data_IF_986602193642
#
_entry.id   IF_986602193642
#
_cell.length_a   1.000
_cell.length_b   1.000
_cell.length_c   1.000
_cell.angle_alpha   90.00
_cell.angle_beta   90.00
_cell.angle_gamma   90.00
#
_symmetry.space_group_name_H-M   'P 1'
#
loop_
_entity.id
_entity.type
_entity.pdbx_description
1 polymer ?
#
# COMPACT_ATOMS: atom_id res chain seq x y z
N UNK A 1 -23.46 7.28 0.35
CA UNK A 1 -23.19 6.29 -0.46
C UNK A 1 -23.22 6.49 -2.01
N UNK A 2 -23.72 7.32 -2.72
CA UNK A 2 -23.73 7.62 -4.14
C UNK A 2 -22.11 7.37 -4.85
N UNK A 3 -21.20 7.96 -3.87
CA UNK A 3 -19.71 8.07 -5.16
C UNK A 3 -19.52 6.44 -4.84
N UNK A 4 -19.74 5.72 -3.93
CA UNK A 4 -19.19 4.02 -3.85
C UNK A 4 -20.10 3.09 -4.70
N UNK A 5 -21.00 3.64 -5.09
CA UNK A 5 -22.32 2.97 -5.88
C UNK A 5 -21.80 3.23 -7.52
N UNK A 6 -21.35 4.79 -7.68
CA UNK A 6 -21.11 5.08 -8.58
C UNK A 6 -19.61 4.37 -9.55
N UNK A 7 -18.55 4.15 -8.53
CA UNK A 7 -17.45 3.17 -8.81
C UNK A 7 -17.18 1.75 -8.49
N UNK A 8 -18.50 1.21 -8.01
CA UNK A 8 -18.33 -0.30 -8.03
C UNK A 8 -19.58 -0.79 -8.53
N UNK A 9 -21.02 -0.32 -8.40
CA UNK A 9 -22.07 -0.38 -8.71
C UNK A 9 -22.75 -1.08 -7.37
N UNK A 10 -23.70 -1.80 -7.15
CA UNK A 10 -24.37 -2.35 -5.69
C UNK A 10 -23.85 -3.81 -5.42
N UNK A 11 -22.58 -3.93 -5.60
CA UNK A 11 -21.57 -4.78 -5.09
C UNK A 11 -21.05 -4.72 -3.90
N UNK A 12 -20.33 -6.10 -3.39
CA UNK A 12 -19.43 -5.81 -2.26
C UNK A 12 -18.10 -5.72 -2.65
N UNK A 13 -17.54 -4.84 -2.85
CA UNK A 13 -16.23 -4.96 -3.75
C UNK A 13 -14.94 -5.23 -2.90
N UNK A 14 -13.84 -6.26 -3.04
CA UNK A 14 -13.06 -6.85 -2.60
C UNK A 14 -12.09 -5.43 -2.78
N UNK A 15 -11.14 -5.16 -1.69
CA UNK A 15 -10.15 -3.97 -2.01
C UNK A 15 -9.15 -4.05 -1.26
N UNK A 16 -8.34 -4.64 -2.18
CA UNK A 16 -7.11 -5.33 -1.48
C UNK A 16 -5.50 -4.41 -1.37
N UNK A 17 -4.83 -4.88 -0.84
CA UNK A 17 -3.66 -3.48 -0.59
C UNK A 17 -2.63 -3.97 -1.12
N UNK A 18 -1.75 -3.53 -1.67
CA UNK A 18 -0.05 -3.60 -2.20
C UNK A 18 0.62 -2.95 -1.54
N UNK A 19 1.42 -3.74 -0.28
CA UNK A 19 2.20 -3.59 1.13
C UNK A 19 3.29 -2.68 0.11
N UNK A 20 3.54 -1.52 -0.07
CA UNK A 20 5.49 -0.84 -0.15
C UNK A 20 6.67 -1.93 0.95
N UNK A 21 7.49 -2.10 0.07
CA UNK A 21 8.10 -2.30 1.51
C UNK A 21 8.82 -1.11 2.09
N UNK A 22 9.96 -1.86 2.74
CA UNK A 22 10.75 -0.08 3.57
C UNK A 22 11.17 0.59 2.81
N UNK A 23 10.57 2.03 3.00
CA UNK A 23 10.83 3.14 2.36
C UNK A 23 12.09 3.98 2.54
N UNK A 24 12.69 4.26 1.82
CA UNK A 24 13.91 5.14 2.73
C UNK A 24 13.80 5.74 3.73
N UNK A 25 14.89 5.83 4.50
CA UNK A 25 14.76 6.38 5.63
C UNK A 25 13.81 5.42 6.89
N UNK A 26 13.36 4.16 6.68
CA UNK A 26 12.43 3.13 7.44
C UNK A 26 14.21 2.09 7.77
N UNK A 27 14.21 1.97 9.11
CA UNK A 27 14.95 0.83 9.53
C UNK A 27 14.92 -0.35 8.81
N UNK A 28 14.28 -0.92 8.13
CA UNK A 28 14.38 -1.77 7.31
C UNK A 28 14.48 -1.74 5.87
N UNK A 29 14.91 -0.46 5.51
CA UNK A 29 15.31 -0.46 4.02
C UNK A 29 16.02 -1.12 3.35
N UNK A 30 16.11 -2.08 2.35
CA UNK A 30 17.00 -2.58 1.38
C UNK A 30 17.69 -0.99 0.39
N UNK A 31 18.67 -0.75 1.12
CA UNK A 31 19.53 0.12 0.33
C UNK A 31 20.09 -0.60 -0.97
N UNK A 32 20.47 -1.83 -0.87
CA UNK A 32 21.17 -2.73 -2.27
C UNK A 32 20.01 -2.48 -3.51
N UNK A 33 19.09 -3.20 -3.33
CA UNK A 33 17.91 -2.89 -4.00
C UNK A 33 17.26 -1.55 -4.24
N UNK A 34 17.13 -0.43 -3.35
CA UNK A 34 16.95 0.46 -3.58
C UNK A 34 15.85 0.94 -4.03
N UNK A 35 14.92 2.10 -4.69
CA UNK A 35 14.07 2.33 -5.25
C UNK A 35 13.48 1.44 -6.37
N UNK A 36 14.36 1.28 -7.21
CA UNK A 36 13.79 0.06 -8.44
C UNK A 36 13.19 -0.99 -7.75
N UNK A 37 13.81 -1.77 -6.82
CA UNK A 37 13.74 -2.94 -6.00
C UNK A 37 12.43 -2.50 -5.94
N UNK A 38 12.13 -1.51 -4.86
CA UNK A 38 10.82 -1.35 -4.51
C UNK A 38 9.51 -1.05 -5.44
N UNK A 39 10.13 -0.24 -6.72
CA UNK A 39 8.69 -0.06 -7.53
C UNK A 39 8.73 -1.54 -7.96
N UNK A 40 9.96 -3.00 -8.28
CA UNK A 40 9.60 -3.82 -9.16
C UNK A 40 8.68 -4.77 -8.32
N UNK A 41 8.87 -4.79 -6.80
CA UNK A 41 8.12 -5.18 -5.99
C UNK A 41 6.70 -5.05 -5.62
N UNK A 42 6.52 -3.62 -5.81
CA UNK A 42 4.87 -3.51 -5.89
C UNK A 42 4.61 -3.65 -6.98
N UNK A 43 5.10 -3.44 -8.32
CA UNK A 43 4.40 -3.57 -9.10
C UNK A 43 4.25 -5.38 -9.24
N UNK A 44 5.19 -6.48 -9.10
CA UNK A 44 4.84 -7.55 -8.95
C UNK A 44 3.62 -8.14 -8.14
N UNK A 45 3.43 -7.34 -6.78
CA UNK A 45 2.16 -7.74 -6.05
C UNK A 45 0.74 -6.75 -6.42
N UNK A 46 1.25 -5.81 -7.38
CA UNK A 46 -0.27 -5.49 -8.05
C UNK A 46 -0.61 -6.14 -9.04
N UNK A 47 0.30 -7.46 -9.85
CA UNK A 47 -0.08 -7.72 -11.13
C UNK A 47 -0.65 -8.83 -9.88
N UNK A 48 -0.16 -9.83 -9.33
CA UNK A 48 -0.40 -10.78 -8.78
C UNK A 48 -1.89 -10.18 -7.98
N UNK A 49 -2.27 -8.97 -7.34
CA UNK A 49 -3.67 -8.61 -6.98
C UNK A 49 -5.06 -8.75 -8.11
N UNK A 50 -4.54 -7.92 -9.30
CA UNK A 50 -5.07 -7.80 -10.37
C UNK A 50 -5.39 -8.60 -11.43
N UNK A 51 -4.51 -9.96 -11.24
CA UNK A 51 -4.75 -11.41 -11.52
C UNK A 51 -5.70 -12.30 -10.51
N UNK A 52 -5.54 -12.14 -9.23
CA UNK A 52 -6.42 -12.38 -8.70
C UNK A 52 -8.34 -11.61 -8.60
N UNK A 53 -8.47 -10.83 -9.28
CA UNK A 53 -9.61 -10.17 -9.66
C UNK A 53 -10.40 -9.51 -9.05
N UNK A 54 -9.57 -8.70 -7.95
CA UNK A 54 -9.91 -7.81 -6.94
C UNK A 54 -10.20 -6.62 -7.61
N UNK A 55 -11.48 -5.67 -7.18
CA UNK A 55 -12.56 -4.66 -7.67
C UNK A 55 -11.72 -3.25 -7.22
N UNK A 56 -10.47 -3.45 -6.56
CA UNK A 56 -9.75 -1.95 -6.35
C UNK A 56 -8.23 -2.20 -5.08
N UNK A 57 -7.52 -1.59 -5.75
CA UNK A 57 -6.24 -1.84 -4.81
C UNK A 57 -6.21 -0.66 -4.00
N UNK A 58 -5.22 -0.45 -2.66
CA UNK A 58 -4.77 0.58 -1.69
C UNK A 58 -3.52 0.72 -1.75
N UNK A 59 -2.70 1.62 -1.44
CA UNK A 59 -0.94 1.36 -1.43
C UNK A 59 -0.89 1.95 0.42
N UNK A 60 -0.38 0.63 0.77
CA UNK A 60 0.04 0.58 2.03
C UNK A 60 1.58 0.97 2.52
N UNK A 61 2.29 1.70 3.03
CA UNK A 61 3.69 1.76 3.84
C UNK A 61 4.01 0.91 4.85
N UNK A 62 2.95 -0.14 5.35
CA UNK A 62 3.12 -0.88 6.98
C UNK A 62 4.69 -1.12 6.86
N UNK A 63 5.16 -1.53 5.86
CA UNK A 63 7.20 -2.17 6.05
C UNK A 63 7.98 -1.04 6.90
N UNK A 64 7.50 0.69 7.03
CA UNK A 64 8.24 1.50 7.94
C UNK A 64 8.35 0.99 8.92
N UNK A 65 7.92 0.53 9.63
CA UNK A 65 7.49 0.28 11.00
C UNK A 65 8.72 0.12 11.34
N UNK A 66 9.44 0.36 12.75
CA UNK A 66 7.99 0.79 13.89
C UNK A 66 7.52 1.92 14.02
N UNK A 67 6.06 2.10 14.13
CA UNK A 67 5.51 3.49 14.02
C UNK A 67 5.89 4.08 15.25
N UNK A 68 5.60 5.14 15.51
CA UNK A 68 6.06 6.03 16.61
C UNK A 68 4.35 5.97 17.17
N UNK A 69 4.65 5.64 18.70
CA UNK A 69 3.63 5.56 19.56
C UNK A 69 3.47 6.85 20.40
N UNK A 70 4.64 7.59 20.44
CA UNK A 70 4.46 9.15 20.72
C UNK A 70 4.39 9.87 19.83
N UNK A 71 3.47 10.74 19.60
CA UNK A 71 3.40 11.73 17.91
C UNK A 71 3.42 12.84 18.80
N UNK A 72 4.10 14.14 18.23
CA UNK A 72 4.09 15.34 18.68
C UNK A 72 2.70 16.50 18.39
N UNK A 73 1.71 16.97 18.98
CA UNK A 73 0.99 17.34 18.90
C UNK A 73 0.71 17.96 17.81
N UNK A 74 1.92 18.80 17.72
CA UNK A 74 2.24 19.74 15.96
C UNK A 74 1.83 18.77 14.99
N UNK A 75 1.69 17.64 15.04
CA UNK A 75 1.54 16.87 13.61
C UNK A 75 -0.33 16.14 14.21
N UNK A 76 -0.77 16.57 14.77
CA UNK A 76 -2.20 16.29 14.98
C UNK A 76 -3.17 17.21 14.91
#
# INVERSE_FOLDING_TARGET
MKKFQEIFGNTRPVIAMVLLGALPGAPLHDAEAGLDGLVSAARADLMALQDAGVDAVMFGNENDRPYELQVDTAST
#
